data_IF_517430205522
#
_entry.id   IF_517430205522
#
_cell.length_a   1.000
_cell.length_b   1.000
_cell.length_c   1.000
_cell.angle_alpha   90.00
_cell.angle_beta   90.00
_cell.angle_gamma   90.00
#
_symmetry.space_group_name_H-M   'P 1'
#
loop_
_entity.id
_entity.type
_entity.pdbx_description
1 polymer ?
#
# COMPACT_ATOMS: atom_id res chain seq x y z
N UNK A 1 -43.27 4.39 9.56
CA UNK A 1 -41.89 4.29 9.67
C UNK A 1 -40.86 3.88 8.23
N UNK A 2 -41.70 3.69 6.95
CA UNK A 2 -41.44 3.92 5.84
C UNK A 2 -41.43 5.53 5.15
N UNK A 3 -41.74 6.18 5.95
CA UNK A 3 -41.93 7.96 5.78
C UNK A 3 -40.68 8.38 5.99
N UNK A 4 -39.94 7.94 6.53
CA UNK A 4 -38.62 8.47 7.30
C UNK A 4 -37.38 8.36 6.83
N UNK A 5 -37.31 6.87 5.94
CA UNK A 5 -36.15 6.80 5.23
C UNK A 5 -36.03 8.16 4.45
N UNK A 6 -34.84 8.50 3.98
CA UNK A 6 -34.34 9.47 3.40
C UNK A 6 -33.44 8.81 1.99
N UNK A 7 -33.21 8.74 0.90
CA UNK A 7 -32.16 8.22 0.26
C UNK A 7 -30.82 9.07 0.54
N UNK A 8 -29.70 8.43 0.91
CA UNK A 8 -28.31 9.33 0.05
C UNK A 8 -28.27 10.21 1.58
N UNK A 9 -28.97 10.39 2.62
CA UNK A 9 -29.10 10.87 3.96
C UNK A 9 -28.14 10.26 4.86
N UNK A 10 -28.19 8.88 4.31
CA UNK A 10 -27.03 7.87 5.31
C UNK A 10 -25.60 8.79 5.63
N UNK A 11 -25.79 8.70 7.04
CA UNK A 11 -23.93 8.98 7.10
C UNK A 11 -22.92 8.19 6.79
N UNK A 12 -21.76 8.76 5.75
CA UNK A 12 -20.86 7.64 5.68
C UNK A 12 -19.61 7.71 5.77
N UNK A 13 -19.54 7.80 7.56
CA UNK A 13 -18.21 8.61 7.48
C UNK A 13 -17.00 7.37 8.11
N UNK A 14 -18.11 6.40 8.61
CA UNK A 14 -17.27 4.91 9.36
C UNK A 14 -16.81 4.32 8.07
N UNK A 15 -18.15 3.96 6.86
CA UNK A 15 -17.21 3.99 5.81
C UNK A 15 -16.65 4.14 4.88
N UNK A 16 -16.08 5.38 4.96
CA UNK A 16 -15.44 6.30 4.36
C UNK A 16 -13.58 5.72 4.66
N UNK A 17 -13.65 6.35 6.28
CA UNK A 17 -12.77 5.56 6.79
C UNK A 17 -12.25 4.41 7.01
N UNK A 18 -13.07 3.50 6.86
CA UNK A 18 -12.89 2.00 6.61
C UNK A 18 -12.45 1.65 5.08
N UNK A 19 -12.70 2.61 3.78
CA UNK A 19 -12.15 2.32 2.63
C UNK A 19 -10.57 3.37 2.71
N UNK A 20 -10.60 4.40 3.20
CA UNK A 20 -8.89 5.03 3.58
C UNK A 20 -8.14 4.13 3.76
N UNK A 21 -8.69 3.28 5.24
CA UNK A 21 -7.87 2.57 5.70
C UNK A 21 -7.44 1.45 4.57
N UNK A 22 -8.29 0.38 4.06
CA UNK A 22 -8.48 -0.51 3.27
C UNK A 22 -7.27 -0.20 1.93
N UNK A 23 -7.35 1.02 1.61
CA UNK A 23 -6.51 1.63 -0.11
C UNK A 23 -5.44 1.69 1.07
N UNK A 24 -5.10 2.16 2.05
CA UNK A 24 -3.49 2.34 2.36
C UNK A 24 -2.84 1.07 2.89
N UNK A 25 -3.52 0.26 3.38
CA UNK A 25 -2.98 -1.13 3.08
C UNK A 25 -2.55 -1.73 2.18
N UNK A 26 -3.60 -1.88 1.15
CA UNK A 26 -3.58 -2.46 -0.04
C UNK A 26 -2.24 -1.65 -0.85
N UNK A 27 -1.94 -0.32 -0.90
CA UNK A 27 -0.95 0.67 -1.40
C UNK A 27 1.00 0.05 -0.70
N UNK A 28 0.40 0.10 0.43
CA UNK A 28 1.98 -0.29 1.33
C UNK A 28 2.18 -2.02 1.80
N UNK A 29 1.18 -2.48 1.71
CA UNK A 29 1.13 -4.05 1.96
C UNK A 29 1.69 -4.59 0.11
N UNK A 30 1.01 -4.15 -0.67
CA UNK A 30 1.93 -4.94 -2.31
C UNK A 30 3.05 -4.47 -2.46
N UNK A 31 3.29 -3.24 -2.12
CA UNK A 31 5.14 -2.77 -1.88
C UNK A 31 5.95 -3.71 -1.13
N UNK A 32 4.94 -3.83 0.45
CA UNK A 32 5.45 -4.97 1.18
C UNK A 32 5.80 -6.37 0.25
N UNK A 33 5.03 -6.54 -0.02
CA UNK A 33 4.76 -8.06 -0.77
C UNK A 33 6.20 -8.38 -1.60
N UNK A 34 5.59 -6.93 -2.95
CA UNK A 34 6.86 -7.49 -3.76
C UNK A 34 8.17 -7.19 -3.65
N UNK A 35 8.85 -6.22 -2.52
CA UNK A 35 9.92 -6.26 -2.31
C UNK A 35 10.79 -7.65 -1.44
N UNK A 36 9.40 -8.14 -0.66
CA UNK A 36 9.76 -9.30 0.08
C UNK A 36 9.80 -10.58 -0.97
N UNK A 37 9.48 -10.45 -2.04
CA UNK A 37 9.29 -11.51 -3.06
C UNK A 37 10.48 -11.33 -3.98
N UNK A 38 11.08 -10.40 -4.43
CA UNK A 38 12.57 -9.93 -5.03
C UNK A 38 13.45 -10.53 -4.06
N UNK A 39 13.65 -9.72 -2.96
CA UNK A 39 14.96 -10.31 -1.96
C UNK A 39 15.12 -11.87 -1.98
N UNK A 40 13.68 -12.59 -1.49
CA UNK A 40 13.57 -13.91 -1.18
C UNK A 40 14.22 -14.51 -2.65
N UNK A 41 13.54 -14.22 -3.72
CA UNK A 41 14.03 -15.00 -4.94
C UNK A 41 15.46 -14.91 -5.42
N UNK A 42 16.08 -13.51 -5.30
CA UNK A 42 17.29 -13.03 -5.65
C UNK A 42 18.54 -14.16 -4.51
N UNK A 43 18.14 -14.10 -3.18
CA UNK A 43 18.97 -14.67 -2.12
C UNK A 43 18.47 -16.37 -2.51
N UNK A 44 17.43 -17.00 -2.86
CA UNK A 44 17.25 -18.22 -3.00
C UNK A 44 17.56 -18.67 -4.36
N UNK A 45 17.00 -18.30 -5.18
CA UNK A 45 16.95 -18.86 -6.29
C UNK A 45 18.44 -18.05 -7.35
N UNK A 46 19.21 -16.99 -6.80
CA UNK A 46 20.37 -16.86 -7.70
C UNK A 46 21.62 -16.97 -6.78
N UNK A 47 22.78 -16.51 -7.67
CA UNK A 47 24.31 -16.28 -6.63
C UNK A 47 24.46 -15.34 -6.62
N UNK A 48 23.20 -13.99 -6.34
CA UNK A 48 23.80 -12.74 -5.50
C UNK A 48 23.74 -12.81 -4.37
N UNK A 49 23.60 -14.28 -3.29
CA UNK A 49 23.71 -14.07 -1.82
C UNK A 49 22.86 -12.81 -1.05
N UNK A 50 23.04 -13.41 0.55
CA UNK A 50 22.15 -12.48 1.27
C UNK A 50 22.53 -10.91 0.83
N UNK A 51 23.64 -10.37 1.05
CA UNK A 51 23.88 -9.05 0.72
C UNK A 51 23.32 -8.39 -0.41
N UNK A 52 23.50 -8.94 -1.41
CA UNK A 52 23.21 -8.52 -2.62
C UNK A 52 21.62 -8.66 -3.02
N UNK A 53 21.11 -9.28 -2.59
CA UNK A 53 19.31 -9.89 -2.33
C UNK A 53 18.65 -8.69 -1.54
N UNK A 54 19.56 -8.10 -0.55
CA UNK A 54 19.07 -7.35 0.46
C UNK A 54 19.36 -5.98 0.44
N UNK A 55 20.27 -5.60 -0.30
CA UNK A 55 20.64 -4.32 -1.75
C UNK A 55 19.17 -3.86 -2.34
N UNK A 56 19.29 -4.91 -3.56
CA UNK A 56 18.30 -4.93 -4.19
C UNK A 56 16.95 -4.93 -3.77
N UNK A 57 16.48 -5.56 -2.54
CA UNK A 57 15.12 -5.86 -1.84
C UNK A 57 15.32 -4.07 -0.74
N UNK A 58 16.03 -3.66 -0.70
CA UNK A 58 16.30 -2.06 -0.20
C UNK A 58 16.00 -1.14 -0.84
N UNK A 59 16.50 -1.31 -2.05
CA UNK A 59 16.43 0.01 -3.11
C UNK A 59 15.26 -0.37 -3.40
N UNK A 60 14.61 -1.39 -3.57
CA UNK A 60 13.02 -1.46 -4.27
C UNK A 60 12.07 -0.97 -3.32
N UNK A 61 12.26 -1.42 -1.91
CA UNK A 61 11.03 -0.98 -0.56
C UNK A 61 11.93 0.79 -0.65
N UNK A 62 12.77 1.22 -1.04
CA UNK A 62 12.92 2.43 -0.69
C UNK A 62 12.31 3.61 -1.75
N UNK A 63 12.91 2.94 -2.61
CA UNK A 63 12.61 3.35 -4.19
C UNK A 63 10.84 3.75 -4.13
N UNK A 64 10.29 2.75 -3.81
CA UNK A 64 8.70 2.83 -3.87
C UNK A 64 8.15 3.54 -2.97
N UNK A 65 8.72 2.95 -1.95
CA UNK A 65 8.01 4.66 -0.75
C UNK A 65 8.16 5.73 -1.27
N UNK A 66 9.48 6.12 -1.35
CA UNK A 66 9.75 7.63 -2.24
C UNK A 66 8.55 8.05 -3.43
N UNK A 67 8.69 6.59 -4.01
CA UNK A 67 7.74 7.15 -5.69
C UNK A 67 6.15 7.05 -4.88
N UNK A 68 5.42 6.51 -3.91
CA UNK A 68 4.32 6.00 -3.58
C UNK A 68 3.85 6.98 -2.54
N UNK A 69 5.24 7.58 -2.09
CA UNK A 69 4.57 8.97 -1.06
C UNK A 69 3.78 9.66 -1.68
N UNK A 70 2.85 10.56 -1.15
CA UNK A 70 2.02 11.29 -1.56
C UNK A 70 2.74 12.90 -1.52
N UNK A 71 2.86 13.57 -2.60
CA UNK A 71 3.83 14.88 -2.73
C UNK A 71 2.45 15.63 -2.63
N UNK A 72 2.19 16.69 -1.89
CA UNK A 72 0.83 17.07 -0.98
C UNK A 72 0.38 18.24 -2.61
N UNK A 73 -0.34 18.38 -3.25
CA UNK A 73 -1.28 19.03 -3.60
C UNK A 73 -2.71 18.69 -3.29
N UNK A 74 -3.54 19.86 -3.43
CA UNK A 74 -4.55 20.40 -2.52
C UNK A 74 -5.28 19.78 -2.89
N UNK A 75 -6.53 18.97 -1.60
CA UNK A 75 -7.89 18.87 -1.51
C UNK A 75 -8.87 20.08 -2.60
N UNK A 76 -8.85 18.84 -3.47
CA UNK A 76 -10.25 19.99 -4.29
C UNK A 76 -11.64 19.62 -3.78
#
# INVERSE_FOLDING_TARGET
>A
MASEYHRGDMEIQEQASTYRLFVSLAKWGSLAIAAFLIFITLWFCTATGFLGSAAVGLVLAVGGFIVMREHGEPAH
#
